data_IF_857547355878
#
_entry.id   IF_857547355878
#
_cell.length_a   1.000
_cell.length_b   1.000
_cell.length_c   1.000
_cell.angle_alpha   90.00
_cell.angle_beta   90.00
_cell.angle_gamma   90.00
#
_symmetry.space_group_name_H-M   'P 1'
#
loop_
_entity.id
_entity.type
_entity.pdbx_description
1 polymer ?
#
# COMPACT_ATOMS: atom_id res chain seq x y z
N UNK A 1 -0.04 -11.84 24.36
CA UNK A 1 -0.51 -11.64 23.66
C UNK A 1 -1.10 -10.12 23.55
N UNK A 2 -0.81 -8.92 22.73
CA UNK A 2 -2.05 -8.00 22.97
C UNK A 2 -3.09 -7.91 21.72
N UNK A 3 -3.88 -7.76 22.64
CA UNK A 3 -5.23 -7.77 21.58
C UNK A 3 -5.57 -7.02 20.46
N UNK A 4 -5.88 -7.83 19.40
CA UNK A 4 -6.13 -6.82 18.23
C UNK A 4 -7.11 -5.93 18.13
N UNK A 5 -7.27 -4.76 18.25
CA UNK A 5 -7.97 -3.56 18.44
C UNK A 5 -8.14 -3.02 16.72
N UNK A 6 -9.10 -3.22 16.03
CA UNK A 6 -9.29 -2.81 15.23
C UNK A 6 -9.94 -1.10 15.21
N UNK A 7 -9.21 -0.26 14.62
CA UNK A 7 -9.53 0.70 14.37
C UNK A 7 -10.81 1.47 13.37
N UNK A 8 -10.92 2.78 13.66
CA UNK A 8 -12.23 3.33 12.70
C UNK A 8 -11.28 3.10 11.47
N UNK A 9 -12.32 2.19 10.60
CA UNK A 9 -11.39 2.54 8.81
C UNK A 9 -11.75 3.50 8.02
N UNK A 10 -12.72 4.15 8.76
CA UNK A 10 -13.55 5.48 7.92
C UNK A 10 -12.39 6.49 8.04
N UNK A 11 -11.68 6.78 8.74
CA UNK A 11 -10.49 7.24 9.19
C UNK A 11 -9.70 7.09 8.29
N UNK A 12 -8.57 8.19 8.06
CA UNK A 12 -7.08 8.23 7.59
C UNK A 12 -6.37 7.39 8.74
N UNK A 13 -5.19 6.54 7.32
CA UNK A 13 -3.97 5.66 8.48
C UNK A 13 -3.60 6.77 9.45
N UNK A 14 -3.46 6.64 10.68
CA UNK A 14 -2.40 7.29 11.80
C UNK A 14 -1.13 7.45 11.07
N UNK A 15 -0.29 8.06 11.22
CA UNK A 15 1.17 8.68 11.01
C UNK A 15 1.49 8.46 9.81
N UNK A 16 1.20 8.71 8.71
CA UNK A 16 0.74 8.27 6.97
C UNK A 16 2.13 7.97 6.52
N UNK A 17 3.17 8.64 7.02
CA UNK A 17 4.72 8.88 6.48
C UNK A 17 5.17 6.99 7.11
N UNK A 18 4.79 6.21 7.86
CA UNK A 18 4.80 4.93 8.05
C UNK A 18 4.17 3.70 6.84
N UNK A 19 3.58 4.37 6.21
CA UNK A 19 3.02 3.59 5.02
C UNK A 19 3.12 3.54 3.84
N UNK A 20 3.54 2.67 2.90
CA UNK A 20 3.28 2.56 1.59
C UNK A 20 2.57 1.75 1.22
N UNK A 21 1.52 2.27 0.05
CA UNK A 21 0.33 1.65 -0.37
C UNK A 21 0.66 1.59 -1.72
N UNK A 22 0.68 0.01 -2.55
CA UNK A 22 0.44 -0.05 -3.66
C UNK A 22 -1.09 -0.40 -4.23
N UNK A 23 -1.35 -0.01 -5.12
CA UNK A 23 -3.03 0.16 -5.49
C UNK A 23 -3.23 0.53 -6.72
N UNK A 24 -4.02 -0.80 -7.51
CA UNK A 24 -3.68 -1.39 -8.72
C UNK A 24 -5.46 -0.61 -9.02
N UNK A 25 -5.43 0.29 -9.97
CA UNK A 25 -6.56 0.83 -10.47
C UNK A 25 -7.66 -0.40 -11.44
N UNK A 26 -7.00 -0.95 -11.63
CA UNK A 26 -8.01 -2.44 -12.04
C UNK A 26 -7.67 -3.35 -11.02
N UNK A 27 -8.45 -2.87 -9.96
CA UNK A 27 -8.65 -4.16 -9.03
C UNK A 27 -10.11 -4.63 -8.87
N UNK A 28 -10.44 -6.01 -9.10
CA UNK A 28 -11.64 -6.08 -9.34
C UNK A 28 -12.33 -6.47 -7.84
N UNK A 29 -12.01 -6.07 -6.90
CA UNK A 29 -12.41 -6.60 -5.28
C UNK A 29 -12.89 -5.30 -4.88
N UNK A 30 -11.43 -4.47 -4.70
CA UNK A 30 -11.69 -2.96 -3.99
C UNK A 30 -11.92 -1.65 -4.63
N UNK A 31 -12.78 -0.91 -4.61
CA UNK A 31 -12.27 0.47 -5.22
C UNK A 31 -10.95 0.87 -4.53
N UNK A 32 -10.41 1.38 -6.13
CA UNK A 32 -8.69 1.93 -5.94
C UNK A 32 -8.92 3.63 -5.38
N UNK A 33 -9.77 4.22 -5.70
CA UNK A 33 -10.20 5.86 -4.78
C UNK A 33 -10.46 5.31 -3.50
N UNK A 34 -11.41 4.35 -2.97
CA UNK A 34 -11.54 4.64 -1.42
C UNK A 34 -10.13 4.05 -0.87
N UNK A 35 -8.90 3.87 -1.48
CA UNK A 35 -7.86 2.88 -1.10
C UNK A 35 -7.05 4.29 -1.05
N UNK A 36 -6.94 5.08 -1.70
CA UNK A 36 -6.14 6.00 -2.33
C UNK A 36 -6.71 6.65 -1.08
N UNK A 37 -7.75 7.66 -0.73
CA UNK A 37 -8.49 8.34 -0.03
C UNK A 37 -7.94 7.45 1.35
N UNK A 38 -8.04 6.61 1.75
CA UNK A 38 -7.49 6.07 2.94
C UNK A 38 -6.45 6.46 3.65
N UNK A 39 -5.75 6.27 2.64
CA UNK A 39 -3.92 5.84 2.73
C UNK A 39 -3.71 7.76 1.90
N UNK A 40 -4.41 8.55 1.71
CA UNK A 40 -4.02 10.05 1.58
C UNK A 40 -3.10 10.58 2.67
N UNK A 41 -1.98 11.28 2.05
CA UNK A 41 -0.98 11.57 2.67
C UNK A 41 0.78 10.45 3.04
N UNK A 42 -0.14 9.28 3.06
CA UNK A 42 0.99 8.20 2.90
C UNK A 42 1.74 8.14 1.66
N UNK A 43 2.99 7.50 1.45
CA UNK A 43 3.83 7.12 0.27
C UNK A 43 2.16 6.25 -0.52
N UNK A 44 1.94 6.59 -2.03
CA UNK A 44 0.59 5.84 -2.39
C UNK A 44 1.36 5.46 -4.03
N UNK A 45 1.85 4.14 -4.21
CA UNK A 45 2.26 3.76 -5.85
C UNK A 45 0.66 3.48 -6.59
N UNK A 46 0.28 4.16 -7.12
CA UNK A 46 -1.14 3.70 -7.93
C UNK A 46 -1.08 4.04 -9.65
N UNK A 47 -1.44 2.62 -9.57
CA UNK A 47 -0.66 2.27 -11.38
C UNK A 47 -1.53 1.53 -11.53
N UNK A 48 -1.94 1.01 -13.60
CA UNK A 48 -2.83 1.00 -14.15
C UNK A 48 -3.05 -0.59 -14.28
N UNK A 49 -2.01 -1.67 -13.71
CA UNK A 49 -2.52 -2.73 -13.94
C UNK A 49 -1.50 -3.89 -13.06
N UNK A 50 -2.71 -4.75 -12.38
CA UNK A 50 -1.79 -5.58 -11.47
C UNK A 50 -2.82 -6.18 -10.79
N UNK A 51 -4.41 -6.20 -10.81
CA UNK A 51 -5.64 -6.01 -10.12
C UNK A 51 -5.16 -6.63 -8.86
N UNK A 52 -6.82 -7.13 -7.62
CA UNK A 52 -6.46 -7.09 -6.74
C UNK A 52 -5.06 -8.33 -6.04
N UNK A 53 -5.19 -8.97 -6.77
CA UNK A 53 -3.99 -9.94 -6.53
C UNK A 53 -2.52 -9.29 -6.41
N UNK A 54 -2.10 -8.00 -6.90
CA UNK A 54 -0.88 -7.70 -7.95
C UNK A 54 0.21 -8.19 -8.28
N UNK A 55 -0.60 -9.22 -9.13
CA UNK A 55 0.18 -10.02 -10.30
C UNK A 55 1.83 -9.77 -10.44
N UNK A 56 1.61 -8.63 -10.70
CA UNK A 56 3.28 -7.85 -10.96
C UNK A 56 4.24 -7.15 -10.01
N UNK A 57 3.73 -7.97 -8.76
CA UNK A 57 4.29 -7.33 -7.46
C UNK A 57 6.00 -7.56 -7.43
N UNK A 58 6.67 -8.93 -7.48
CA UNK A 58 7.56 -9.40 -7.91
C UNK A 58 8.67 -8.66 -8.99
N UNK A 59 8.46 -8.11 -9.85
CA UNK A 59 9.07 -7.56 -10.78
C UNK A 59 8.98 -6.32 -11.18
N UNK A 60 7.41 -5.40 -10.20
CA UNK A 60 7.20 -3.79 -10.10
C UNK A 60 7.22 -3.24 -8.63
N UNK A 61 7.12 -3.95 -7.79
CA UNK A 61 6.92 -2.89 -6.93
C UNK A 61 7.53 -4.05 -5.70
N UNK A 62 8.48 -4.58 -5.50
CA UNK A 62 8.93 -5.40 -4.59
C UNK A 62 10.74 -4.40 -4.01
N UNK A 63 11.04 -3.78 -4.96
CA UNK A 63 12.37 -3.30 -4.95
C UNK A 63 11.87 -1.74 -4.24
N UNK A 64 10.67 -1.14 -4.37
CA UNK A 64 10.37 -0.19 -3.49
C UNK A 64 9.73 -0.60 -2.28
N UNK A 65 9.12 -1.84 -2.50
CA UNK A 65 8.75 -2.30 -0.99
C UNK A 65 10.51 -2.70 0.05
N UNK A 66 11.14 -2.98 -0.41
CA UNK A 66 12.02 -2.99 -0.01
C UNK A 66 13.07 -2.18 0.64
N UNK A 67 13.34 -0.79 -0.78
CA UNK A 67 13.62 0.39 -0.29
C UNK A 67 12.57 1.44 0.79
N UNK A 68 11.75 1.05 0.55
CA UNK A 68 11.27 2.19 1.67
C UNK A 68 10.77 1.44 3.53
N UNK A 69 11.18 0.16 3.49
CA UNK A 69 11.88 -0.76 4.43
C UNK A 69 12.88 -0.46 4.99
N UNK A 70 13.84 -0.04 3.82
CA UNK A 70 15.54 0.10 4.23
C UNK A 70 16.26 -1.13 4.27
N UNK A 71 15.44 -2.37 3.54
CA UNK A 71 16.18 -3.59 3.61
C UNK A 71 16.47 -3.75 1.84
N UNK A 72 17.98 -3.09 1.46
CA UNK A 72 18.56 -3.11 0.14
C UNK A 72 20.00 -3.50 0.71
N UNK A 73 20.58 -4.06 -0.42
CA UNK A 73 22.57 -3.88 -0.44
C UNK A 73 23.05 -2.45 -0.09
N UNK A 74 23.99 -2.05 0.79
CA UNK A 74 24.89 -1.53 0.98
C UNK A 74 25.32 -1.01 -0.32
N UNK A 75 25.02 0.51 -0.73
CA UNK A 75 25.66 1.10 -1.87
C UNK A 75 26.65 0.77 -1.63
#
# INVERSE_FOLDING_TARGET
>A
MRDLEVGDLSLAVPDPWHYLAVIARDDEVLDWREMAARYAGAQCRIVDHGGHALVNYATEHLDAVLDFLGIGAPA
#
